data_IF_467379031210
#
_entry.id   IF_467379031210
#
_cell.length_a   1.000
_cell.length_b   1.000
_cell.length_c   1.000
_cell.angle_alpha   90.00
_cell.angle_beta   90.00
_cell.angle_gamma   90.00
#
_symmetry.space_group_name_H-M   'P 1'
#
loop_
_entity.id
_entity.type
_entity.pdbx_description
1 polymer ?
#
# COMPACT_ATOMS: atom_id res chain seq x y z
N UNK A 1 -38.22 -37.81 9.61
CA UNK A 1 -37.48 -36.98 8.33
C UNK A 1 -36.77 -36.37 8.80
N UNK A 2 -35.04 -37.18 9.05
CA UNK A 2 -33.95 -35.80 8.93
C UNK A 2 -33.86 -35.85 7.77
N UNK A 3 -33.69 -34.44 7.65
CA UNK A 3 -33.69 -34.12 5.99
C UNK A 3 -32.32 -34.14 5.34
N UNK A 4 -32.20 -33.64 4.14
CA UNK A 4 -31.11 -33.55 2.94
C UNK A 4 -30.45 -32.09 3.44
N UNK A 5 -30.71 -31.45 4.46
CA UNK A 5 -29.77 -30.31 4.76
C UNK A 5 -28.50 -30.51 5.78
N UNK A 6 -28.74 -32.00 6.14
CA UNK A 6 -27.30 -31.83 7.07
C UNK A 6 -26.23 -32.31 6.31
N UNK A 7 -26.14 -32.72 5.39
CA UNK A 7 -25.74 -33.25 4.11
C UNK A 7 -24.72 -32.35 3.48
N UNK A 8 -25.33 -31.34 3.70
CA UNK A 8 -24.28 -29.72 2.93
C UNK A 8 -23.93 -28.88 3.95
N UNK A 9 -24.15 -29.37 5.24
CA UNK A 9 -23.54 -28.64 6.10
C UNK A 9 -21.42 -28.81 6.22
N UNK A 10 -20.79 -27.61 6.40
CA UNK A 10 -19.37 -28.20 6.28
C UNK A 10 -18.97 -28.06 5.09
N UNK A 11 -18.97 -27.77 4.03
CA UNK A 11 -18.77 -27.46 2.75
C UNK A 11 -17.02 -26.85 2.98
N UNK A 12 -15.67 -27.14 2.38
CA UNK A 12 -14.48 -26.48 2.50
C UNK A 12 -14.70 -25.13 1.18
N UNK A 13 -14.62 -23.88 1.18
CA UNK A 13 -15.04 -22.91 0.19
C UNK A 13 -12.96 -22.37 0.33
N UNK A 14 -12.52 -22.82 -0.52
CA UNK A 14 -11.32 -22.06 -0.42
C UNK A 14 -10.94 -21.42 -1.72
N UNK A 15 -10.76 -20.14 -1.12
CA UNK A 15 -10.64 -18.56 -2.08
C UNK A 15 -9.43 -18.45 -2.22
N UNK A 16 -8.64 -18.65 -3.62
CA UNK A 16 -7.27 -18.10 -3.35
C UNK A 16 -7.27 -16.60 -3.90
N UNK A 17 -6.42 -15.94 -3.44
CA UNK A 17 -6.61 -13.98 -3.86
C UNK A 17 -7.47 -13.65 -3.45
N UNK A 18 -7.96 -13.73 -2.05
CA UNK A 18 -9.43 -13.01 -1.73
C UNK A 18 -9.74 -11.71 -1.58
N UNK A 19 -8.53 -11.13 -1.77
CA UNK A 19 -8.39 -9.59 -1.77
C UNK A 19 -9.09 -8.77 -3.54
N UNK A 20 -9.27 -9.83 -4.41
CA UNK A 20 -9.44 -9.44 -5.02
C UNK A 20 -11.13 -9.33 -5.65
N UNK A 21 -11.54 -9.55 -4.56
CA UNK A 21 -13.15 -10.00 -4.53
C UNK A 21 -13.30 -8.58 -3.80
N UNK A 22 -14.56 -8.18 -4.19
CA UNK A 22 -14.76 -6.13 -3.66
C UNK A 22 -15.21 -6.70 -2.69
N UNK A 23 -15.50 -5.80 -1.46
CA UNK A 23 -16.16 -6.22 -0.04
C UNK A 23 -17.55 -6.35 -0.21
N UNK A 24 -18.38 -6.25 -1.22
CA UNK A 24 -19.63 -6.74 -1.42
C UNK A 24 -19.97 -8.22 -1.71
N UNK A 25 -18.56 -8.53 -2.63
CA UNK A 25 -18.23 -9.85 -2.91
C UNK A 25 -18.40 -10.44 -1.74
N UNK A 26 -17.56 -10.33 -0.77
CA UNK A 26 -16.73 -10.67 0.33
C UNK A 26 -18.09 -10.88 1.55
N UNK A 27 -18.63 -9.71 1.38
CA UNK A 27 -19.92 -9.68 2.17
C UNK A 27 -21.06 -11.30 1.98
N UNK A 28 -21.36 -11.25 0.70
CA UNK A 28 -22.15 -12.51 0.04
C UNK A 28 -21.69 -13.39 1.29
N UNK A 29 -20.53 -13.69 1.73
CA UNK A 29 -19.84 -15.33 2.37
C UNK A 29 -20.39 -15.34 3.89
N UNK A 30 -20.28 -14.11 4.73
CA UNK A 30 -20.77 -13.99 5.02
C UNK A 30 -22.13 -14.79 6.35
N UNK A 31 -23.23 -14.64 5.46
CA UNK A 31 -24.56 -15.81 5.47
C UNK A 31 -23.76 -16.77 5.99
N UNK A 32 -23.22 -17.63 5.27
CA UNK A 32 -22.94 -19.16 5.01
C UNK A 32 -21.52 -19.47 6.18
N UNK A 33 -20.55 -18.84 6.29
CA UNK A 33 -19.42 -18.71 7.60
C UNK A 33 -20.80 -18.44 8.59
N UNK A 34 -21.43 -17.77 9.08
CA UNK A 34 -22.03 -17.61 10.40
C UNK A 34 -22.99 -19.00 10.44
N UNK A 35 -23.74 -19.15 9.77
CA UNK A 35 -24.77 -20.56 9.74
C UNK A 35 -24.17 -21.67 10.12
N UNK A 36 -22.52 -22.11 9.20
CA UNK A 36 -21.74 -22.65 9.03
C UNK A 36 -21.95 -23.64 8.26
N UNK A 37 -23.02 -23.42 7.21
CA UNK A 37 -22.91 -24.16 5.70
C UNK A 37 -20.98 -24.25 5.14
N UNK A 38 -20.53 -23.02 5.46
CA UNK A 38 -19.25 -23.47 4.90
C UNK A 38 -18.52 -22.90 5.95
N UNK A 39 -16.90 -23.55 5.48
CA UNK A 39 -15.91 -23.44 6.31
C UNK A 39 -15.18 -22.54 5.45
N UNK A 40 -14.67 -21.60 5.63
CA UNK A 40 -14.08 -20.27 4.28
C UNK A 40 -12.62 -20.90 4.89
N UNK A 41 -11.84 -20.69 3.54
CA UNK A 41 -10.32 -20.65 3.84
C UNK A 41 -9.96 -19.84 2.96
N UNK A 42 -9.12 -18.37 3.29
CA UNK A 42 -9.01 -17.42 2.43
C UNK A 42 -7.53 -16.88 2.08
N UNK A 43 -7.38 -17.38 0.97
CA UNK A 43 -5.60 -16.80 1.26
C UNK A 43 -5.50 -15.72 -0.04
N UNK A 44 -4.52 -14.88 0.97
CA UNK A 44 -4.17 -13.10 0.08
C UNK A 44 -2.45 -13.16 0.05
N UNK A 45 -1.69 -12.41 -0.75
CA UNK A 45 -0.45 -11.90 -0.60
C UNK A 45 -0.48 -10.31 0.20
N UNK A 46 -1.54 -9.77 0.47
CA UNK A 46 -1.86 -8.68 0.85
C UNK A 46 -2.10 -8.66 2.34
N UNK A 47 -2.01 -7.33 3.04
CA UNK A 47 -2.49 -7.64 4.73
C UNK A 47 -3.70 -7.87 4.50
N UNK A 48 -4.52 -8.85 5.40
CA UNK A 48 -5.86 -9.25 5.42
C UNK A 48 -6.56 -8.09 5.98
N UNK A 49 -5.74 -7.24 6.94
CA UNK A 49 -6.69 -6.34 8.11
C UNK A 49 -7.15 -5.48 7.31
N UNK A 50 -6.48 -4.51 5.86
CA UNK A 50 -6.83 -4.01 5.39
C UNK A 50 -7.86 -4.20 4.11
N UNK A 51 -7.84 -5.77 3.12
CA UNK A 51 -7.83 -5.92 2.49
C UNK A 51 -9.27 -6.77 2.31
N UNK A 52 -9.28 -7.83 3.81
CA UNK A 52 -10.38 -8.37 3.67
C UNK A 52 -11.56 -7.23 4.63
N UNK A 53 -12.86 -7.95 4.24
CA UNK A 53 -13.94 -7.32 5.49
C UNK A 53 -13.78 -7.83 6.53
N UNK A 54 -13.68 -6.57 7.72
CA UNK A 54 -13.45 -7.08 9.34
C UNK A 54 -14.63 -7.94 9.73
N UNK A 55 -15.82 -8.08 9.08
CA UNK A 55 -16.68 -8.69 9.51
C UNK A 55 -16.34 -10.77 9.64
N UNK A 56 -15.73 -10.74 8.30
CA UNK A 56 -15.10 -12.32 7.63
C UNK A 56 -14.05 -11.88 8.67
N UNK A 57 -12.85 -11.26 8.61
CA UNK A 57 -11.92 -11.14 10.12
C UNK A 57 -11.92 -11.51 11.41
N UNK A 58 -12.91 -11.33 11.58
CA UNK A 58 -13.45 -11.30 13.56
C UNK A 58 -14.06 -12.35 13.31
N UNK A 59 -14.37 -13.50 12.56
CA UNK A 59 -14.61 -14.98 12.58
C UNK A 59 -13.71 -15.46 12.34
N UNK A 60 -12.67 -15.38 11.98
CA UNK A 60 -11.83 -16.16 11.04
C UNK A 60 -10.15 -15.94 11.76
N UNK A 61 -9.53 -17.05 11.86
CA UNK A 61 -7.69 -17.02 12.07
C UNK A 61 -7.30 -17.07 11.64
N UNK A 62 -5.99 -16.10 11.66
CA UNK A 62 -5.13 -15.39 10.51
C UNK A 62 -3.82 -16.29 10.94
N UNK A 63 -3.24 -16.97 10.00
CA UNK A 63 -2.45 -17.73 9.73
C UNK A 63 -1.18 -16.84 8.82
N UNK A 64 -0.35 -16.52 9.35
CA UNK A 64 0.95 -15.72 8.88
C UNK A 64 1.61 -17.09 8.25
N UNK A 65 2.00 -17.01 6.69
CA UNK A 65 2.58 -18.26 6.42
C UNK A 65 4.30 -17.43 5.65
N UNK A 66 5.37 -18.11 6.27
CA UNK A 66 6.56 -17.54 5.94
C UNK A 66 6.79 -18.48 5.02
N UNK A 67 8.38 -17.99 4.07
CA UNK A 67 9.29 -18.41 3.13
C UNK A 67 9.34 -20.15 4.04
N UNK A 68 9.70 -20.72 2.63
CA UNK A 68 10.20 -22.33 3.16
C UNK A 68 11.48 -22.10 3.26
N UNK A 69 12.04 -22.54 4.49
CA UNK A 69 13.46 -22.53 4.61
C UNK A 69 14.49 -23.48 3.22
N UNK A 70 15.50 -22.59 3.38
CA UNK A 70 16.34 -23.49 2.16
C UNK A 70 16.42 -24.75 2.48
N UNK A 71 16.75 -25.65 3.20
CA UNK A 71 16.81 -26.97 3.20
C UNK A 71 15.56 -27.83 3.54
N UNK A 72 14.27 -27.25 3.36
CA UNK A 72 12.86 -27.77 2.90
C UNK A 72 13.18 -27.74 1.10
N UNK A 73 13.45 -26.65 0.89
CA UNK A 73 13.36 -26.64 -0.52
C UNK A 73 14.27 -27.46 -1.35
N UNK A 74 15.48 -28.14 -0.95
CA UNK A 74 16.43 -28.75 -1.01
C UNK A 74 15.93 -30.08 -1.13
N UNK A 75 15.29 -30.09 -0.02
CA UNK A 75 14.71 -31.72 0.18
C UNK A 75 13.34 -31.63 -1.06
N UNK A 76 12.72 -30.30 -1.77
CA UNK A 76 11.64 -30.47 -2.41
C UNK A 76 12.11 -30.42 -3.50
N UNK A 77 13.21 -30.11 -3.78
CA UNK A 77 13.67 -29.90 -5.39
C UNK A 77 14.24 -31.38 -5.49
N UNK A 78 15.17 -32.61 -4.70
CA UNK A 78 15.37 -33.68 -5.02
C UNK A 78 13.92 -34.64 -4.88
N UNK A 79 13.06 -34.72 -4.12
CA UNK A 79 11.65 -34.79 -4.56
C UNK A 79 11.67 -35.04 -6.53
N UNK A 80 11.52 -33.66 -6.71
CA UNK A 80 11.13 -33.16 -7.67
C UNK A 80 11.56 -33.77 -9.21
N UNK A 81 13.45 -34.05 -8.71
CA UNK A 81 14.33 -34.67 -9.90
C UNK A 81 13.86 -36.54 -9.78
N UNK A 82 13.96 -36.98 -8.49
CA UNK A 82 13.91 -38.22 -8.45
C UNK A 82 12.85 -39.39 -8.39
N UNK A 83 11.62 -38.34 -7.70
CA UNK A 83 10.49 -38.97 -7.66
C UNK A 83 9.90 -39.44 -9.26
N UNK A 84 9.54 -40.72 -9.28
CA UNK A 84 8.89 -41.51 -10.72
C UNK A 84 7.23 -41.12 -10.39
N UNK A 85 6.62 -40.72 -9.59
CA UNK A 85 5.30 -40.64 -9.30
C UNK A 85 4.57 -39.26 -9.49
N UNK A 86 5.48 -38.52 -8.57
CA UNK A 86 4.93 -36.84 -8.66
C UNK A 86 5.78 -36.14 -8.93
N UNK A 87 7.18 -36.51 -9.19
CA UNK A 87 8.10 -35.34 -9.94
C UNK A 87 8.47 -35.98 -11.50
N UNK A 88 9.49 -35.76 -11.25
CA UNK A 88 10.37 -35.70 -13.07
C UNK A 88 11.40 -37.18 -13.32
N UNK A 89 11.47 -38.10 -12.36
CA UNK A 89 12.14 -39.13 -12.14
C UNK A 89 11.91 -39.88 -13.64
N UNK A 90 10.95 -40.11 -14.05
CA UNK A 90 10.56 -40.85 -15.50
C UNK A 90 11.89 -40.63 -16.31
N UNK A 91 12.32 -38.44 -16.41
CA UNK A 91 13.35 -38.52 -17.46
C UNK A 91 14.70 -38.62 -16.83
N UNK A 92 14.90 -39.72 -16.22
CA UNK A 92 16.28 -40.35 -16.17
C UNK A 92 17.51 -39.00 -15.03
N UNK A 93 16.64 -37.80 -14.80
CA UNK A 93 17.87 -36.62 -14.59
C UNK A 93 18.53 -36.86 -13.30
N UNK A 94 19.59 -36.23 -13.06
CA UNK A 94 20.44 -35.77 -12.19
C UNK A 94 20.54 -34.67 -11.60
N UNK A 95 21.19 -34.39 -10.09
CA UNK A 95 21.14 -32.73 -9.77
C UNK A 95 22.34 -32.77 -9.08
N UNK A 96 23.33 -31.90 -9.13
CA UNK A 96 24.62 -31.69 -8.22
C UNK A 96 24.17 -30.92 -6.95
N UNK A 97 25.14 -31.12 -5.91
CA UNK A 97 24.63 -30.15 -4.68
C UNK A 97 24.76 -29.25 -4.56
N UNK A 98 25.17 -28.26 -5.58
CA UNK A 98 26.07 -27.12 -5.78
C UNK A 98 24.48 -26.70 -6.53
N UNK A 99 24.25 -27.23 -7.68
CA UNK A 99 23.04 -27.11 -8.02
C UNK A 99 22.16 -26.70 -7.58
N UNK A 100 21.74 -27.96 -6.90
CA UNK A 100 20.76 -27.36 -5.43
C UNK A 100 20.36 -26.61 -5.03
N UNK A 101 21.88 -25.88 -3.92
CA UNK A 101 21.79 -24.84 -3.43
C UNK A 101 21.96 -24.01 -3.94
N UNK A 102 22.53 -23.87 -4.99
CA UNK A 102 21.92 -22.29 -6.02
C UNK A 102 20.70 -22.35 -6.10
N UNK A 103 19.86 -23.38 -6.76
CA UNK A 103 18.81 -23.05 -6.35
C UNK A 103 17.84 -22.97 -5.43
N UNK A 104 17.87 -23.44 -4.00
CA UNK A 104 17.27 -23.62 -3.11
C UNK A 104 17.88 -22.26 -2.44
N UNK A 105 18.86 -21.45 -2.96
CA UNK A 105 18.83 -19.87 -2.13
C UNK A 105 18.38 -19.11 -3.14
N UNK A 106 18.66 -18.98 -4.05
CA UNK A 106 18.01 -18.08 -5.35
C UNK A 106 16.58 -18.06 -5.02
N UNK A 107 15.67 -19.02 -4.85
CA UNK A 107 14.52 -19.21 -5.02
C UNK A 107 13.69 -18.15 -3.43
N UNK A 108 14.40 -17.89 -2.76
CA UNK A 108 13.61 -17.04 -1.76
C UNK A 108 12.95 -17.71 -0.55
N UNK A 109 13.18 -19.18 -0.73
CA UNK A 109 11.91 -19.83 -0.37
C UNK A 109 10.64 -20.47 -1.12
N UNK A 110 10.38 -19.83 -2.69
CA UNK A 110 9.56 -19.91 -3.19
C UNK A 110 9.50 -21.22 -4.17
N UNK A 111 8.47 -21.90 -3.57
CA UNK A 111 8.61 -23.42 -4.12
C UNK A 111 8.56 -23.35 -5.54
N UNK A 112 7.34 -22.49 -6.09
CA UNK A 112 6.86 -22.23 -7.52
C UNK A 112 7.73 -21.89 -8.12
N UNK A 113 8.77 -21.21 -8.09
CA UNK A 113 9.83 -20.68 -8.78
C UNK A 113 11.40 -21.93 -8.91
N UNK A 114 11.85 -22.50 -7.56
CA UNK A 114 12.26 -23.41 -7.92
C UNK A 114 11.65 -24.31 -8.44
N UNK A 115 10.94 -25.07 -8.40
CA UNK A 115 10.04 -26.58 -9.42
C UNK A 115 10.50 -25.59 -10.85
N UNK A 116 9.81 -24.63 -11.22
CA UNK A 116 10.16 -24.64 -12.59
C UNK A 116 11.48 -24.36 -13.18
N UNK A 117 12.27 -23.89 -12.46
CA UNK A 117 13.61 -24.04 -12.71
C UNK A 117 14.37 -25.54 -13.08
N UNK A 118 14.21 -26.77 -11.85
CA UNK A 118 14.07 -28.02 -12.21
C UNK A 118 13.13 -28.49 -13.49
N UNK A 119 12.45 -28.17 -13.58
CA UNK A 119 11.21 -28.35 -15.22
C UNK A 119 11.66 -28.10 -16.26
N UNK A 120 12.43 -27.19 -16.22
CA UNK A 120 12.85 -26.34 -17.59
C UNK A 120 14.24 -26.58 -17.61
N UNK A 121 14.87 -27.37 -16.45
CA UNK A 121 16.46 -27.79 -16.44
C UNK A 121 16.09 -28.95 -17.41
N UNK A 122 15.85 -30.24 -16.68
CA UNK A 122 15.12 -31.21 -17.50
C UNK A 122 15.00 -31.51 -18.74
N UNK A 123 13.75 -30.60 -18.73
CA UNK A 123 13.17 -30.49 -20.24
C UNK A 123 14.10 -29.78 -21.50
N UNK A 124 14.81 -29.05 -21.26
CA UNK A 124 15.68 -28.41 -22.15
C UNK A 124 17.40 -28.63 -22.06
N UNK A 125 17.60 -29.93 -21.18
CA UNK A 125 18.94 -30.48 -20.98
C UNK A 125 19.02 -31.69 -22.01
N UNK A 126 19.67 -31.96 -22.93
CA UNK A 126 20.37 -32.93 -23.45
C UNK A 126 20.67 -34.02 -22.99
N UNK A 127 20.27 -35.66 -22.92
CA UNK A 127 21.27 -36.66 -22.08
C UNK A 127 22.37 -36.79 -22.31
N UNK A 128 23.20 -37.28 -21.72
CA UNK A 128 24.72 -37.06 -21.79
C UNK A 128 24.83 -38.31 -21.82
N UNK A 129 26.11 -38.58 -22.31
CA UNK A 129 26.51 -40.26 -22.63
C UNK A 129 26.12 -41.43 -21.89
N UNK A 130 26.46 -41.12 -20.82
CA UNK A 130 25.36 -42.21 -19.48
C UNK A 130 23.98 -42.43 -19.94
N UNK A 131 23.11 -41.56 -20.68
CA UNK A 131 21.72 -41.69 -20.83
C UNK A 131 21.31 -40.53 -19.55
N UNK A 132 21.36 -40.06 -18.76
CA UNK A 132 20.98 -39.11 -17.91
C UNK A 132 21.30 -37.35 -18.17
N UNK A 133 20.10 -37.35 -17.95
CA UNK A 133 20.51 -35.35 -17.59
C UNK A 133 20.81 -34.92 -16.37
N UNK A 134 22.12 -34.54 -16.61
CA UNK A 134 22.43 -33.96 -15.50
C UNK A 134 22.51 -32.28 -15.35
N UNK A 135 21.58 -32.10 -14.32
CA UNK A 135 21.47 -30.42 -14.10
C UNK A 135 22.64 -30.09 -12.98
N UNK A 136 23.57 -29.51 -13.64
CA UNK A 136 24.82 -28.84 -13.04
C UNK A 136 24.60 -27.50 -12.42
N UNK A 137 25.45 -26.73 -12.04
CA UNK A 137 25.69 -25.52 -11.48
C UNK A 137 25.01 -24.23 -13.16
N UNK A 138 26.11 -24.53 -14.23
CA UNK A 138 25.60 -23.65 -15.67
C UNK A 138 24.90 -23.85 -15.53
N UNK A 139 23.83 -25.25 -15.52
CA UNK A 139 22.16 -25.50 -16.05
C UNK A 139 21.20 -24.51 -15.46
N UNK A 140 21.67 -24.66 -14.47
CA UNK A 140 20.90 -24.40 -13.27
C UNK A 140 20.67 -22.67 -13.39
N UNK A 141 22.20 -22.33 -13.18
CA UNK A 141 22.22 -20.72 -13.37
C UNK A 141 21.80 -20.39 -15.23
N UNK A 142 21.76 -20.92 -15.60
CA UNK A 142 21.07 -20.45 -17.38
C UNK A 142 19.66 -20.69 -16.83
N UNK A 143 19.03 -21.37 -16.60
CA UNK A 143 17.50 -22.00 -16.55
C UNK A 143 16.87 -20.59 -15.39
N UNK A 144 17.86 -19.76 -14.85
CA UNK A 144 17.25 -18.67 -13.83
C UNK A 144 17.98 -17.38 -14.54
N UNK A 145 18.80 -17.53 -15.49
CA UNK A 145 19.70 -15.98 -15.95
C UNK A 145 18.80 -15.63 -16.92
N UNK A 146 17.80 -15.61 -17.37
CA UNK A 146 16.56 -14.66 -17.60
C UNK A 146 15.71 -14.12 -16.54
N UNK A 147 16.07 -14.40 -15.47
CA UNK A 147 14.92 -14.04 -14.04
C UNK A 147 16.27 -13.37 -13.12
N UNK A 148 17.53 -13.63 -13.14
CA UNK A 148 18.51 -13.00 -12.37
C UNK A 148 18.34 -11.29 -11.76
N UNK A 149 17.72 -10.84 -12.33
CA UNK A 149 17.45 -9.21 -12.56
C UNK A 149 16.34 -9.24 -11.84
N UNK A 150 15.91 -10.32 -11.10
CA UNK A 150 14.79 -10.12 -10.07
C UNK A 150 15.19 -10.09 -8.65
N UNK A 151 14.83 -8.81 -8.52
CA UNK A 151 14.42 -8.50 -7.11
C UNK A 151 13.51 -9.32 -6.47
N UNK A 152 13.92 -9.92 -5.27
CA UNK A 152 13.13 -10.50 -4.12
C UNK A 152 11.92 -9.88 -3.70
N UNK A 153 11.09 -10.02 -4.45
CA UNK A 153 9.66 -9.28 -4.15
C UNK A 153 8.89 -9.54 -2.84
N UNK A 154 9.94 -10.08 -1.51
CA UNK A 154 8.60 -10.53 -0.68
C UNK A 154 10.08 -10.60 0.52
N UNK A 155 11.84 -10.38 -0.08
CA UNK A 155 12.64 -10.62 0.79
C UNK A 155 13.30 -9.01 1.40
N UNK A 156 14.23 -9.13 2.36
CA UNK A 156 14.66 -7.72 2.98
C UNK A 156 15.27 -6.83 2.08
N UNK A 157 15.75 -7.21 0.96
CA UNK A 157 16.22 -6.56 -0.14
C UNK A 157 15.26 -5.87 -0.94
N UNK A 158 14.06 -5.93 -0.69
CA UNK A 158 12.59 -5.46 -1.54
C UNK A 158 12.66 -4.16 -0.80
N UNK A 159 12.28 -4.44 0.51
CA UNK A 159 11.70 -3.38 1.56
C UNK A 159 12.54 -2.32 1.55
N UNK A 160 13.98 -2.97 1.92
CA UNK A 160 14.97 -2.11 2.00
C UNK A 160 15.16 -1.13 0.73
N UNK A 161 15.39 -1.49 -0.54
CA UNK A 161 15.11 -0.82 -2.01
C UNK A 161 13.78 0.26 -2.16
N UNK A 162 12.82 -0.36 -1.43
CA UNK A 162 11.61 0.75 -1.84
C UNK A 162 12.05 1.58 -0.72
N UNK A 163 11.94 1.67 0.45
CA UNK A 163 12.59 2.82 1.92
C UNK A 163 13.93 2.88 1.62
N UNK A 164 14.36 3.20 0.95
CA UNK A 164 15.46 3.80 0.70
C UNK A 164 15.39 4.94 -0.72
N UNK A 165 14.36 4.67 -1.68
CA UNK A 165 13.27 5.01 -2.85
C UNK A 165 12.82 6.12 -2.01
N UNK A 166 12.10 6.02 -1.24
CA UNK A 166 11.06 6.92 -0.31
C UNK A 166 11.91 7.68 -0.12
N UNK A 167 13.43 7.38 0.62
CA UNK A 167 13.65 8.34 1.98
C UNK A 167 15.14 9.34 1.35
N UNK A 168 15.37 8.87 -0.39
CA UNK A 168 15.34 9.48 -0.85
C UNK A 168 14.94 10.32 -2.10
N UNK A 169 13.65 10.16 -2.17
CA UNK A 169 13.07 11.54 -2.47
C UNK A 169 12.24 12.77 -1.34
N UNK A 170 12.45 11.72 0.37
CA UNK A 170 11.95 12.66 0.97
C UNK A 170 13.13 13.41 1.53
N UNK A 171 14.36 12.67 1.30
CA UNK A 171 15.58 13.61 1.96
C UNK A 171 16.14 14.56 0.53
N UNK A 172 15.49 14.73 -0.16
CA UNK A 172 15.55 16.16 -1.33
C UNK A 172 17.28 15.01 -2.47
N UNK A 173 17.22 13.98 -2.64
CA UNK A 173 18.02 13.49 -3.80
C UNK A 173 17.98 13.01 -4.60
N UNK A 174 17.84 13.76 -5.40
CA UNK A 174 17.22 13.08 -6.73
C UNK A 174 18.05 12.13 -7.69
N UNK A 175 19.07 11.82 -7.35
CA UNK A 175 20.14 10.66 -8.14
C UNK A 175 19.83 9.93 -7.15
N UNK A 176 19.91 9.69 -6.43
CA UNK A 176 19.68 8.23 -5.44
C UNK A 176 18.08 8.13 -5.76
N UNK A 177 17.35 9.08 -5.99
CA UNK A 177 16.21 8.65 -5.89
C UNK A 177 16.00 7.94 -7.63
N UNK A 178 16.49 8.51 -8.58
CA UNK A 178 16.37 7.69 -9.97
C UNK A 178 17.72 6.30 -9.80
N UNK A 179 18.12 6.39 -8.95
CA UNK A 179 19.09 5.30 -9.22
C UNK A 179 18.06 4.24 -8.84
N UNK A 180 17.34 4.20 -7.23
CA UNK A 180 16.53 3.53 -6.64
C UNK A 180 15.57 3.17 -7.20
N UNK A 181 14.49 3.81 -8.05
CA UNK A 181 13.52 3.72 -9.44
C UNK A 181 14.44 2.60 -10.26
N UNK A 182 15.52 2.97 -11.08
CA UNK A 182 15.85 2.33 -11.99
C UNK A 182 16.06 0.87 -11.52
N UNK A 183 17.10 0.68 -10.18
CA UNK A 183 17.00 -0.55 -9.51
C UNK A 183 15.45 -1.60 -9.89
N UNK A 184 14.76 -0.58 -9.26
CA UNK A 184 13.20 -1.62 -8.90
C UNK A 184 12.60 -2.17 -10.27
N UNK A 185 12.91 -0.64 -11.35
CA UNK A 185 12.36 -0.99 -12.60
C UNK A 185 13.32 -2.56 -13.29
N UNK A 186 14.42 -2.61 -13.15
CA UNK A 186 15.35 -3.31 -13.49
C UNK A 186 15.09 -4.85 -12.56
N UNK A 187 14.14 -4.68 -11.90
CA UNK A 187 13.70 -6.15 -11.07
C UNK A 187 12.92 -6.27 -11.26
N UNK A 188 11.98 -5.64 -12.46
CA UNK A 188 10.30 -6.04 -12.63
C UNK A 188 9.43 -5.95 -11.52
N UNK A 189 9.67 -4.65 -10.85
CA UNK A 189 8.52 -3.75 -9.54
C UNK A 189 7.60 -3.59 -10.65
N UNK A 190 5.83 -3.34 -10.27
CA UNK A 190 5.03 -3.03 -11.04
C UNK A 190 4.98 -1.88 -10.74
N UNK A 191 5.44 -1.14 -12.41
CA UNK A 191 5.21 0.86 -12.50
C UNK A 191 4.11 0.96 -11.62
N UNK A 192 2.61 0.34 -11.58
CA UNK A 192 1.44 0.69 -10.70
C UNK A 192 2.16 0.97 -9.18
N UNK A 193 2.88 0.03 -8.72
CA UNK A 193 3.43 0.10 -7.34
C UNK A 193 4.01 1.37 -7.27
N UNK A 194 4.92 1.61 -8.07
CA UNK A 194 5.93 2.60 -7.90
C UNK A 194 5.54 3.49 -7.93
N UNK A 195 4.24 4.12 -8.36
CA UNK A 195 3.48 5.34 -8.87
C UNK A 195 2.98 5.64 -7.90
N UNK A 196 2.56 4.80 -6.98
CA UNK A 196 1.55 4.65 -6.00
C UNK A 196 2.61 5.06 -4.54
N UNK A 197 3.66 4.90 -4.71
CA UNK A 197 4.93 5.43 -3.48
C UNK A 197 4.84 6.76 -4.00
N UNK A 198 5.35 7.44 -5.00
CA UNK A 198 5.50 8.41 -5.56
C UNK A 198 4.24 9.39 -4.79
N UNK A 199 2.96 8.96 -5.34
CA UNK A 199 2.03 10.16 -4.92
C UNK A 199 2.00 10.08 -3.43
N UNK A 200 2.25 8.81 -2.39
CA UNK A 200 1.96 9.03 -1.02
C UNK A 200 3.01 9.99 -0.92
N UNK A 201 4.40 9.90 -1.24
CA UNK A 201 5.74 10.88 -0.88
C UNK A 201 5.20 12.34 -1.19
N UNK A 202 4.49 12.48 -2.25
CA UNK A 202 4.17 13.85 -2.66
C UNK A 202 3.15 14.36 -1.78
N UNK A 203 2.55 13.39 -1.08
CA UNK A 203 1.48 13.96 -0.23
C UNK A 203 1.66 14.27 0.81
N UNK A 204 2.73 13.46 1.67
CA UNK A 204 3.00 12.91 2.69
C UNK A 204 4.60 14.17 3.08
N UNK A 205 5.39 14.23 2.15
CA UNK A 205 6.76 14.40 2.53
C UNK A 205 6.63 16.48 1.59
N UNK A 206 6.25 16.20 0.88
CA UNK A 206 6.14 17.30 -0.10
C UNK A 206 4.56 18.93 0.48
N UNK A 207 3.70 17.66 0.31
CA UNK A 207 2.28 18.17 1.13
C UNK A 207 2.47 20.01 0.13
N UNK A 208 1.93 20.47 1.29
CA UNK A 208 1.42 21.87 0.63
C UNK A 208 2.46 22.85 0.74
N UNK A 209 3.58 21.93 0.64
CA UNK A 209 5.56 23.05 0.38
C UNK A 209 5.06 23.37 -1.10
N UNK A 210 4.98 22.36 -1.87
CA UNK A 210 4.74 22.72 -3.15
C UNK A 210 3.60 21.66 -3.72
N UNK A 211 2.02 22.19 -3.63
CA UNK A 211 0.91 21.44 -4.15
C UNK A 211 0.73 20.53 -5.67
N UNK A 212 1.91 21.34 -6.56
CA UNK A 212 1.44 20.85 -7.50
C UNK A 212 2.82 19.31 -7.86
N UNK A 213 3.50 18.94 -6.81
CA UNK A 213 3.75 17.58 -6.34
C UNK A 213 2.65 16.66 -6.57
N UNK A 214 1.94 16.35 -5.65
CA UNK A 214 0.58 15.52 -5.88
C UNK A 214 -0.18 15.76 -7.32
N UNK A 215 -0.17 16.64 -7.85
CA UNK A 215 -0.75 16.57 -9.22
C UNK A 215 -0.01 16.36 -10.32
N UNK A 216 1.27 15.95 -10.14
CA UNK A 216 2.56 15.43 -11.27
C UNK A 216 2.39 14.06 -10.80
N UNK A 217 1.80 13.49 -9.56
CA UNK A 217 2.29 12.17 -9.12
C UNK A 217 1.53 11.62 -9.52
N UNK A 218 -0.13 12.52 -9.45
CA UNK A 218 -1.13 11.50 -9.75
C UNK A 218 -0.85 11.21 -11.54
N UNK A 219 -1.06 12.36 -12.50
CA UNK A 219 -0.88 12.35 -13.67
C UNK A 219 -0.05 11.19 -14.34
N UNK A 220 1.03 11.16 -13.35
CA UNK A 220 2.55 10.07 -13.71
C UNK A 220 1.64 8.93 -13.51
N UNK A 221 0.94 8.54 -12.52
CA UNK A 221 0.35 7.29 -12.27
C UNK A 221 -0.84 6.72 -13.27
N UNK A 222 -1.67 7.70 -14.00
CA UNK A 222 -2.17 7.88 -14.81
C UNK A 222 -1.97 7.27 -16.37
N UNK A 223 -0.95 7.94 -16.23
CA UNK A 223 0.26 8.01 -17.41
C UNK A 223 0.59 6.65 -17.85
N UNK A 224 1.45 6.18 -17.02
CA UNK A 224 2.22 5.00 -16.75
C UNK A 224 0.98 3.51 -17.12
N UNK A 225 -0.04 3.85 -16.65
CA UNK A 225 -1.05 3.11 -16.73
C UNK A 225 -2.12 2.62 -18.17
N UNK A 226 -1.18 3.47 -19.43
CA UNK A 226 -2.12 3.63 -20.51
C UNK A 226 -0.50 3.54 -21.42
N UNK A 227 0.55 3.91 -21.07
CA UNK A 227 1.86 3.99 -21.81
C UNK A 227 2.25 2.79 -21.81
N UNK A 228 2.36 2.34 -20.53
CA UNK A 228 3.20 0.93 -20.04
C UNK A 228 4.73 1.28 -20.45
N UNK A 229 5.64 -0.44 -20.15
CA UNK A 229 6.73 -0.18 -20.72
C UNK A 229 7.18 -0.10 -21.63
N UNK A 230 8.31 -0.04 -22.50
CA UNK A 230 9.55 0.41 -21.65
C UNK A 230 9.57 1.93 -21.56
N UNK A 231 8.45 2.94 -21.90
CA UNK A 231 8.13 4.38 -22.22
C UNK A 231 7.52 4.43 -20.86
N UNK A 232 7.03 4.26 -19.70
CA UNK A 232 6.45 4.50 -18.92
C UNK A 232 7.48 4.75 -17.42
N UNK A 233 9.01 4.20 -18.41
CA UNK A 233 10.01 4.40 -16.99
C UNK A 233 10.43 6.14 -17.07
N UNK A 234 10.28 6.87 -18.31
CA UNK A 234 10.47 8.06 -18.57
C UNK A 234 9.65 9.11 -17.66
N UNK A 235 8.22 8.52 -17.65
CA UNK A 235 7.47 8.90 -17.24
C UNK A 235 7.38 9.47 -15.39
N UNK A 236 7.60 7.86 -15.11
CA UNK A 236 8.18 7.67 -13.73
C UNK A 236 9.51 8.46 -13.58
N UNK A 237 10.24 9.04 -13.72
CA UNK A 237 11.84 9.46 -13.82
C UNK A 237 11.40 11.10 -13.29
N UNK A 238 10.61 11.64 -14.44
CA UNK A 238 9.93 13.04 -14.41
C UNK A 238 9.12 13.21 -13.04
N UNK A 239 8.08 12.42 -12.68
CA UNK A 239 7.49 12.24 -11.70
C UNK A 239 8.55 12.35 -10.17
N UNK A 240 9.61 11.29 -10.62
CA UNK A 240 10.42 11.03 -9.03
C UNK A 240 11.77 12.43 -8.68
N UNK A 241 11.90 13.01 -10.20
CA UNK A 241 12.97 14.17 -9.95
C UNK A 241 12.23 15.44 -9.44
N UNK A 242 10.88 15.44 -10.12
CA UNK A 242 10.02 16.82 -9.17
C UNK A 242 9.49 16.22 -7.97
N UNK A 243 9.36 15.59 -7.54
CA UNK A 243 8.93 15.16 -5.75
C UNK A 243 10.34 15.38 -4.91
N UNK A 244 11.57 14.52 -5.50
CA UNK A 244 13.16 15.02 -5.12
C UNK A 244 13.20 16.07 -4.54
N UNK A 245 12.94 16.96 -6.03
CA UNK A 245 13.23 18.12 -5.68
C UNK A 245 12.38 19.11 -4.81
N UNK A 246 11.53 18.93 -5.10
CA UNK A 246 10.78 19.89 -4.60
C UNK A 246 10.54 20.19 -3.30
N UNK A 247 10.33 21.46 -2.31
CA UNK A 247 10.21 21.70 -1.25
C UNK A 247 9.69 21.39 -0.43
N UNK A 248 10.21 20.30 0.81
CA UNK A 248 9.41 19.58 2.04
C UNK A 248 8.72 20.20 3.27
N UNK A 249 6.92 19.46 3.27
CA UNK A 249 6.90 19.47 4.79
C UNK A 249 5.95 18.77 4.62
N UNK A 250 5.98 17.85 5.89
CA UNK A 250 5.10 16.77 6.32
C UNK A 250 3.82 17.37 7.43
N UNK A 251 3.23 18.76 7.59
CA UNK A 251 2.71 19.25 8.25
C UNK A 251 0.91 19.16 7.99
N UNK A 252 0.51 18.68 6.48
CA UNK A 252 -0.65 17.89 6.53
C UNK A 252 -1.07 17.04 7.24
N UNK A 253 0.25 15.64 6.90
CA UNK A 253 0.27 14.30 7.64
C UNK A 253 0.31 14.75 9.18
N UNK A 254 1.36 15.30 9.75
CA UNK A 254 1.12 15.60 10.89
C UNK A 254 0.16 16.30 11.59
N UNK A 255 -0.62 17.07 11.13
CA UNK A 255 -1.74 17.55 11.59
C UNK A 255 -2.76 16.61 11.64
N UNK A 256 -3.27 15.51 10.62
CA UNK A 256 -4.22 14.21 10.57
C UNK A 256 -3.93 13.52 11.83
N UNK A 257 -2.34 13.37 11.92
CA UNK A 257 -2.00 11.81 13.01
C UNK A 257 -2.26 13.04 14.41
N UNK A 258 -1.84 13.64 14.50
CA UNK A 258 -2.30 14.36 16.24
C UNK A 258 -3.99 14.78 16.05
N UNK A 259 -4.71 15.07 15.04
CA UNK A 259 -6.18 15.28 15.34
C UNK A 259 -7.01 13.73 15.44
N UNK A 260 -6.13 12.59 14.51
CA UNK A 260 -6.50 11.34 15.55
C UNK A 260 -6.46 11.06 16.75
N UNK A 261 -5.00 10.89 16.93
CA UNK A 261 -4.74 10.90 18.03
C UNK A 261 -5.63 11.37 19.29
N UNK A 262 -6.51 12.76 19.18
CA UNK A 262 -7.11 13.28 19.81
C UNK A 262 -8.67 12.79 20.01
N UNK A 263 -8.83 12.47 18.55
CA UNK A 263 -10.47 11.68 18.64
C UNK A 263 -10.32 10.51 19.11
N UNK A 264 -9.39 9.34 19.18
CA UNK A 264 -8.80 8.18 20.10
C UNK A 264 -9.18 8.12 21.19
N UNK A 265 -8.12 9.44 21.36
CA UNK A 265 -8.35 9.80 23.34
C UNK A 265 -9.64 10.52 24.01
N UNK A 266 -10.55 11.04 23.11
CA UNK A 266 -11.49 11.77 24.06
C UNK A 266 -12.83 11.37 23.41
N UNK A 267 -12.61 10.60 22.11
CA UNK A 267 -14.00 10.12 21.35
C UNK A 267 -14.70 11.20 20.88
N UNK A 268 -16.11 10.96 20.34
CA UNK A 268 -17.04 12.05 19.48
C UNK A 268 -17.20 12.91 20.55
N UNK A 269 -16.63 13.98 20.79
CA UNK A 269 -17.13 15.61 21.42
C UNK A 269 -18.01 16.10 20.55
N UNK A 270 -19.18 16.60 21.42
CA UNK A 270 -20.09 17.47 20.63
C UNK A 270 -19.62 18.57 19.85
N UNK A 271 -20.37 18.25 18.77
CA UNK A 271 -20.30 19.52 17.52
C UNK A 271 -20.95 20.83 18.03
N UNK A 272 -20.28 21.56 17.92
CA UNK A 272 -20.99 23.33 18.61
C UNK A 272 -22.15 23.47 18.09
N UNK A 273 -23.19 23.66 18.78
CA UNK A 273 -24.39 24.05 18.13
C UNK A 273 -24.67 24.54 17.13
N UNK A 274 -24.41 25.85 16.99
CA UNK A 274 -24.14 26.88 16.19
C UNK A 274 -23.60 26.15 14.16
N UNK A 275 -23.15 25.20 14.31
CA UNK A 275 -22.30 24.74 13.21
C UNK A 275 -22.89 23.04 12.99
N UNK A 276 -23.89 22.45 13.83
CA UNK A 276 -25.09 21.69 13.68
C UNK A 276 -25.86 21.82 12.23
N UNK A 277 -26.46 21.00 11.54
CA UNK A 277 -27.18 20.81 10.41
C UNK A 277 -28.50 21.82 10.75
N UNK A 278 -28.51 22.88 9.75
CA UNK A 278 -30.44 23.47 10.48
C UNK A 278 -31.60 22.79 9.52
N UNK A 279 -31.23 22.66 8.51
CA UNK A 279 -31.52 21.98 7.41
C UNK A 279 -32.72 21.05 7.36
N UNK A 280 -33.21 20.63 8.14
CA UNK A 280 -34.08 19.53 8.21
C UNK A 280 -35.26 20.13 9.72
N UNK A 281 -36.45 19.61 9.27
CA UNK A 281 -37.99 19.87 10.06
C UNK A 281 -37.33 19.44 11.54
N UNK A 282 -37.46 20.60 12.41
CA UNK A 282 -37.41 20.62 14.70
C UNK A 282 -35.86 21.33 14.30
N UNK A 283 -34.75 21.35 13.65
CA UNK A 283 -33.65 21.73 13.96
C UNK A 283 -33.44 22.88 14.72
N UNK A 284 -34.87 23.77 14.36
CA UNK A 284 -34.70 25.37 15.18
C UNK A 284 -35.25 24.82 16.57
N UNK A 285 -35.95 24.14 17.05
CA UNK A 285 -36.57 23.72 17.99
C UNK A 285 -35.13 23.57 18.91
N UNK A 286 -34.24 22.60 18.46
CA UNK A 286 -33.21 22.30 18.91
C UNK A 286 -31.62 23.10 18.87
N UNK A 287 -32.20 24.26 18.21
CA UNK A 287 -31.05 25.03 18.28
C UNK A 287 -29.85 25.33 17.06
N UNK A 288 -29.89 23.91 16.74
CA UNK A 288 -29.31 23.90 15.82
C UNK A 288 -28.79 25.09 14.97
N UNK A 289 -27.63 25.24 14.29
CA UNK A 289 -27.18 26.31 13.31
C UNK A 289 -27.43 27.82 14.26
N UNK A 290 -28.41 27.90 15.32
CA UNK A 290 -28.28 29.20 15.83
C UNK A 290 -27.00 29.71 16.02
N UNK A 291 -26.93 31.03 15.48
CA UNK A 291 -25.24 31.72 15.43
C UNK A 291 -24.33 31.74 15.03
N UNK A 292 -24.63 30.72 13.74
CA UNK A 292 -23.46 30.55 13.03
C UNK A 292 -23.29 32.24 12.22
N UNK A 293 -22.15 32.42 11.88
CA UNK A 293 -21.42 33.40 11.13
C UNK A 293 -20.89 32.87 9.96
N UNK A 294 -21.87 33.54 8.49
CA UNK A 294 -21.57 33.02 7.72
C UNK A 294 -20.37 33.86 7.18
N UNK A 295 -19.39 33.48 7.04
CA UNK A 295 -17.76 34.17 6.63
C UNK A 295 -17.76 34.89 5.60
N UNK A 296 -19.02 34.39 4.06
CA UNK A 296 -18.73 35.59 3.15
C UNK A 296 -19.49 36.98 3.36
N UNK A 297 -20.14 36.79 4.68
CA UNK A 297 -20.71 38.26 5.05
C UNK A 297 -19.61 39.22 5.63
N UNK A 298 -18.31 38.73 6.18
CA UNK A 298 -17.21 39.29 6.38
C UNK A 298 -16.40 39.84 5.36
N UNK A 299 -15.43 40.47 5.93
CA UNK A 299 -14.05 41.00 4.90
C UNK A 299 -13.21 40.02 4.75
N UNK A 300 -12.53 39.87 3.83
CA UNK A 300 -11.82 38.36 3.65
C UNK A 300 -12.30 37.07 3.96
N UNK A 301 -14.13 37.36 3.49
CA UNK A 301 -14.37 35.66 3.86
C UNK A 301 -13.88 35.15 5.25
N UNK A 302 -13.65 35.82 5.95
CA UNK A 302 -13.28 35.87 7.40
C UNK A 302 -14.07 36.18 8.47
N UNK A 303 -14.50 35.42 9.69
CA UNK A 303 -15.19 35.82 10.57
C UNK A 303 -14.30 34.59 11.95
N UNK A 304 -14.20 35.20 13.39
CA UNK A 304 -13.75 34.97 14.38
C UNK A 304 -14.71 34.05 15.02
N UNK A 305 -15.04 32.67 15.02
CA UNK A 305 -15.86 32.24 15.55
C UNK A 305 -15.65 30.33 15.74
N UNK A 306 -16.13 29.90 16.98
CA UNK A 306 -15.71 28.40 17.34
C UNK A 306 -16.20 27.24 16.38
N UNK A 307 -14.88 26.90 16.07
CA UNK A 307 -15.08 25.81 15.12
C UNK A 307 -14.87 24.50 15.61
N UNK A 308 -13.82 24.13 16.50
CA UNK A 308 -13.64 22.90 16.79
C UNK A 308 -14.64 23.10 18.04
N UNK A 309 -14.93 21.47 18.62
CA UNK A 309 -15.48 21.33 20.10
C UNK A 309 -14.73 22.21 21.27
N UNK A 310 -15.84 22.73 22.04
CA UNK A 310 -15.42 23.55 22.73
C UNK A 310 -14.22 22.85 23.82
N UNK A 311 -14.18 21.65 24.07
CA UNK A 311 -13.20 21.23 24.89
C UNK A 311 -11.16 20.71 24.28
N UNK A 312 -11.68 21.31 23.21
CA UNK A 312 -10.51 21.29 21.98
C UNK A 312 -10.27 22.73 21.31
N UNK A 313 -10.72 24.11 22.23
CA UNK A 313 -10.65 25.18 22.22
C UNK A 313 -9.32 25.67 21.88
N UNK A 314 -8.92 26.64 21.07
CA UNK A 314 -7.68 27.08 20.84
C UNK A 314 -6.39 26.18 20.59
N UNK A 315 -6.83 24.87 20.59
CA UNK A 315 -6.25 23.47 19.41
C UNK A 315 -5.58 23.56 18.17
N UNK A 316 -4.04 23.70 17.93
CA UNK A 316 -4.59 23.99 16.88
C UNK A 316 -3.58 22.27 15.85
N UNK A 317 -3.81 21.87 15.31
CA UNK A 317 -3.10 20.93 14.45
C UNK A 317 -2.44 21.23 13.13
N UNK A 318 -2.18 21.92 12.59
CA UNK A 318 -2.66 22.29 10.87
C UNK A 318 -1.46 23.74 11.81
N UNK A 319 -0.37 23.69 11.07
CA UNK A 319 0.74 24.48 11.26
C UNK A 319 1.86 24.65 9.94
N UNK A 320 1.41 25.55 9.30
CA UNK A 320 2.41 25.51 8.30
C UNK A 320 3.61 25.76 8.33
N UNK A 321 5.00 25.00 7.62
CA UNK A 321 5.77 25.18 7.63
C UNK A 321 6.38 26.39 7.19
N UNK A 322 7.57 26.64 7.39
CA UNK A 322 8.32 27.92 6.67
C UNK A 322 8.93 27.57 5.14
N UNK A 323 8.31 26.69 4.82
CA UNK A 323 8.98 25.63 2.87
C UNK A 323 7.97 26.38 1.93
N UNK A 324 8.38 26.88 0.65
CA UNK A 324 7.60 26.11 -0.26
C UNK A 324 6.21 27.08 -0.37
N UNK A 325 5.30 27.10 -0.52
CA UNK A 325 4.14 27.70 -0.69
C UNK A 325 3.40 27.82 1.18
N UNK A 326 3.94 26.90 1.63
CA UNK A 326 3.55 27.06 2.88
C UNK A 326 3.99 28.40 4.05
N UNK A 327 4.27 29.10 3.24
CA UNK A 327 4.83 30.45 3.64
C UNK A 327 4.54 31.45 3.73
N UNK A 328 3.32 31.48 1.82
CA UNK A 328 2.07 32.22 1.66
C UNK A 328 0.58 31.93 1.95
N UNK A 329 0.91 30.43 2.73
CA UNK A 329 -0.42 29.78 3.63
C UNK A 329 -0.05 30.49 4.87
N UNK A 330 0.73 30.62 5.33
CA UNK A 330 1.09 31.37 6.84
C UNK A 330 1.24 33.07 7.22
N UNK A 331 1.41 33.46 5.68
CA UNK A 331 1.50 35.16 5.64
C UNK A 331 -0.04 35.44 5.41
N UNK A 332 -0.86 34.81 4.47
CA UNK A 332 -2.43 34.85 4.13
C UNK A 332 -3.32 34.68 5.90
N UNK A 333 -3.03 33.32 6.43
CA UNK A 333 -3.53 33.10 7.77
C UNK A 333 -3.78 34.20 8.95
N UNK A 334 -2.56 34.36 8.92
CA UNK A 334 -2.15 35.40 9.74
C UNK A 334 -2.85 36.74 9.01
N UNK A 335 -2.81 37.57 8.36
CA UNK A 335 -3.24 38.87 7.81
C UNK A 335 -4.46 38.87 7.78
N UNK A 336 -5.38 37.50 7.45
CA UNK A 336 -6.71 37.63 7.61
C UNK A 336 -7.78 37.39 9.48
N UNK A 337 -6.93 36.82 10.20
CA UNK A 337 -6.47 36.89 11.43
C UNK A 337 -6.53 38.30 12.18
N UNK A 338 -5.35 39.35 11.60
CA UNK A 338 -4.96 40.67 11.92
C UNK A 338 -6.19 41.96 11.60
N UNK A 339 -6.81 41.50 10.47
CA UNK A 339 -7.54 42.01 10.13
C UNK A 339 -9.14 42.11 10.68
N UNK A 340 -9.06 40.72 10.99
CA UNK A 340 -10.75 40.67 11.70
C UNK A 340 -10.65 41.20 13.08
N UNK A 341 -9.35 41.20 13.75
CA UNK A 341 -9.29 41.76 14.74
C UNK A 341 -9.25 43.14 14.98
N UNK A 342 -8.60 43.82 14.10
CA UNK A 342 -9.17 45.43 13.95
C UNK A 342 -10.56 45.61 13.75
N UNK A 343 -11.09 44.63 12.67
CA UNK A 343 -12.25 45.09 12.21
C UNK A 343 -13.58 45.40 13.25
N UNK A 344 -12.98 44.19 14.72
CA UNK A 344 -13.92 44.03 15.79
C UNK A 344 -13.45 44.69 16.82
N UNK A 345 -12.57 45.60 16.72
CA UNK A 345 -12.73 46.81 18.12
C UNK A 345 -12.71 48.17 17.62
N UNK A 346 -12.99 48.23 15.87
CA UNK A 346 -13.14 49.51 15.49
C UNK A 346 -14.45 49.51 15.68
N UNK A 347 -15.99 48.20 15.63
CA UNK A 347 -17.09 47.79 15.57
C UNK A 347 -16.86 48.23 17.81
N UNK A 348 -15.88 47.58 18.75
CA UNK A 348 -17.00 47.86 20.32
C UNK A 348 -16.09 49.91 20.35
N UNK A 349 -16.11 50.62 19.64
CA UNK A 349 -15.74 52.00 20.01
C UNK A 349 -16.99 53.05 19.40
N UNK A 350 -17.65 52.30 18.48
CA UNK A 350 -18.49 52.83 18.02
C UNK A 350 -20.13 52.45 18.65
#
# INVERSE_FOLDING_TARGET
SRGLGDVYKRQILFIDEIHRFNKGQQDYLLPYVEDGTIILIGATTENPYFEVNGALISRSVIFELKPIPKEAIKELLKKAVYDTDRGMGAYNGTIDEDALDFLADISGGDARHALNAIELGIMTTEPSADGKIHITLDVAQQCIQKRAARYDKNGDNHYDTISAFIKSMRGSDPDAAVYYLARMLNAGESVTFIARRIMICASEDVGNADPQALVVAVNASLAVERVGMPEAQIILAQAVTYVATAPKSNRSYEAVSQAMQEVHATGDLPIPTHLQDAHYKGAAKLGHGTGYKYAHDYPNDYVEQQYLPYELSGREFYQPSGNGYEVKIREHMARIKKEAAEASSENKES
#
